data_IF_829880282328
#
_entry.id   IF_829880282328
#
_cell.length_a   1.000
_cell.length_b   1.000
_cell.length_c   1.000
_cell.angle_alpha   90.00
_cell.angle_beta   90.00
_cell.angle_gamma   90.00
#
_symmetry.space_group_name_H-M   'P 1'
#
loop_
_entity.id
_entity.type
_entity.pdbx_description
1 polymer ?
#
# COMPACT_ATOMS: atom_id res chain seq x y z
N UNK A 1 -2.56 -11.48 16.55
CA UNK A 1 -1.98 -11.87 15.50
C UNK A 1 -0.38 -11.43 15.11
N UNK A 2 0.51 -12.40 14.18
CA UNK A 2 1.78 -12.63 14.35
C UNK A 2 1.71 -11.73 13.01
N UNK A 3 3.43 -10.41 13.26
CA UNK A 3 3.70 -9.60 12.25
C UNK A 3 3.71 -10.73 10.76
N UNK A 4 3.93 -10.51 9.31
CA UNK A 4 3.69 -11.23 8.48
C UNK A 4 5.49 -10.94 7.85
N UNK A 5 6.76 -11.97 7.27
CA UNK A 5 7.88 -11.68 7.56
C UNK A 5 8.53 -11.04 6.40
N UNK A 6 7.56 -10.24 5.06
CA UNK A 6 7.90 -9.52 3.89
C UNK A 6 7.43 -8.50 4.24
N UNK A 7 8.20 -7.25 3.75
CA UNK A 7 7.41 -5.87 3.96
C UNK A 7 7.24 -5.11 2.70
N UNK A 8 7.49 -5.63 1.51
CA UNK A 8 7.29 -5.28 0.06
C UNK A 8 7.03 -6.33 -0.88
N UNK A 9 5.84 -6.58 -1.33
CA UNK A 9 5.54 -7.51 -2.77
C UNK A 9 5.97 -6.88 -3.75
N UNK A 10 6.13 -7.64 -4.57
CA UNK A 10 7.33 -7.31 -5.97
C UNK A 10 6.05 -6.60 -6.34
N UNK A 11 5.91 -6.02 -7.39
CA UNK A 11 4.19 -5.40 -8.17
C UNK A 11 4.74 -6.23 -9.49
N UNK A 12 3.76 -6.62 -9.69
CA UNK A 12 3.06 -8.04 -10.85
C UNK A 12 3.40 -6.98 -12.18
N UNK A 13 4.38 -7.42 -13.25
CA UNK A 13 4.60 -6.50 -14.01
C UNK A 13 3.61 -6.88 -15.07
N UNK A 14 2.65 -7.65 -14.84
CA UNK A 14 1.26 -6.63 -15.67
C UNK A 14 0.72 -5.65 -15.11
N UNK A 15 0.44 -5.90 -13.72
CA UNK A 15 -0.03 -4.66 -12.89
C UNK A 15 0.82 -3.46 -13.43
N UNK A 16 1.88 -3.28 -13.31
CA UNK A 16 2.37 -2.02 -13.58
C UNK A 16 2.30 -1.93 -15.36
N UNK A 17 2.54 -2.61 -16.01
CA UNK A 17 1.88 -2.40 -17.53
C UNK A 17 0.51 -1.70 -17.51
N UNK A 18 -0.37 -1.87 -16.87
CA UNK A 18 -2.03 -1.47 -16.84
C UNK A 18 -1.59 -0.19 -16.26
N UNK A 19 -1.22 -0.32 -14.72
CA UNK A 19 -1.05 1.29 -14.14
C UNK A 19 -0.53 2.46 -14.97
N UNK A 20 0.61 2.34 -16.03
CA UNK A 20 1.74 2.79 -16.39
C UNK A 20 0.47 3.33 -17.89
N UNK A 21 -0.21 2.60 -18.00
CA UNK A 21 -1.17 2.32 -18.99
C UNK A 21 -2.27 3.49 -19.12
N UNK A 22 -2.66 3.41 -17.34
CA UNK A 22 -3.69 3.86 -17.35
C UNK A 22 -3.43 5.71 -16.88
N UNK A 23 -2.04 5.62 -16.67
CA UNK A 23 -1.74 7.18 -15.96
C UNK A 23 -0.65 7.43 -17.34
N UNK A 24 -0.67 7.65 -18.52
CA UNK A 24 0.15 8.02 -19.04
C UNK A 24 1.02 8.93 -18.87
N UNK A 25 0.45 10.26 -18.65
CA UNK A 25 1.47 11.22 -17.60
C UNK A 25 1.86 11.67 -16.79
N UNK A 26 1.86 9.96 -16.35
CA UNK A 26 2.10 9.59 -14.63
C UNK A 26 1.21 9.76 -13.73
N UNK A 27 1.24 9.54 -12.69
CA UNK A 27 0.26 9.57 -11.09
C UNK A 27 1.84 9.83 -10.06
N UNK A 28 0.94 10.48 -8.97
CA UNK A 28 1.70 10.94 -7.93
C UNK A 28 1.53 9.67 -7.38
N UNK A 29 0.94 8.68 -6.95
CA UNK A 29 1.11 7.55 -6.49
C UNK A 29 1.92 6.39 -7.02
N UNK A 30 2.14 6.68 -8.37
CA UNK A 30 2.93 5.50 -9.22
C UNK A 30 4.75 5.75 -8.95
N UNK A 31 4.86 7.36 -8.76
CA UNK A 31 5.86 8.12 -8.48
C UNK A 31 6.11 7.61 -7.57
N UNK A 32 5.57 7.92 -5.96
CA UNK A 32 5.44 7.58 -4.61
C UNK A 32 6.26 6.48 -4.78
N UNK A 33 5.48 5.52 -5.12
CA UNK A 33 5.93 3.92 -5.16
C UNK A 33 7.56 3.37 -5.77
N UNK A 34 7.39 3.88 -7.38
CA UNK A 34 9.03 4.00 -8.09
C UNK A 34 10.05 4.35 -7.84
N UNK A 35 9.86 5.69 -6.90
CA UNK A 35 11.00 6.97 -6.52
C UNK A 35 11.46 6.83 -4.78
N UNK A 36 10.39 6.53 -3.92
CA UNK A 36 10.45 5.85 -2.54
C UNK A 36 10.48 4.51 -1.91
N UNK A 37 9.96 3.92 -3.03
CA UNK A 37 10.05 2.59 -2.63
C UNK A 37 8.88 2.23 -1.18
N UNK A 38 10.16 1.66 -0.54
CA UNK A 38 9.35 1.00 1.26
C UNK A 38 9.31 2.43 2.05
N UNK A 39 8.34 3.10 2.49
CA UNK A 39 7.96 4.25 3.25
C UNK A 39 7.85 3.74 4.81
N UNK A 40 6.95 2.40 4.80
CA UNK A 40 6.88 1.70 5.97
C UNK A 40 7.28 0.48 5.94
N UNK A 41 7.36 0.24 6.84
CA UNK A 41 8.08 -1.47 7.36
C UNK A 41 7.18 -1.89 8.35
N UNK A 42 7.20 -3.73 8.24
CA UNK A 42 6.04 -3.88 9.68
C UNK A 42 6.44 -4.04 10.86
N UNK A 43 8.37 -4.11 10.50
CA UNK A 43 9.19 -4.02 11.88
C UNK A 43 8.64 -2.85 12.80
N UNK A 44 8.57 -1.43 12.47
CA UNK A 44 7.67 -0.41 13.01
C UNK A 44 6.46 -0.65 13.56
N UNK A 45 5.86 -1.83 13.60
CA UNK A 45 4.61 -2.22 14.39
C UNK A 45 4.91 -3.32 14.93
N UNK A 46 5.87 -3.47 15.21
CA UNK A 46 6.43 -4.78 16.41
C UNK A 46 6.06 -4.81 17.43
N UNK A 47 5.90 -3.56 18.28
CA UNK A 47 5.44 -3.41 19.68
C UNK A 47 3.73 -3.85 20.14
N UNK A 48 3.25 -3.46 19.01
CA UNK A 48 1.66 -3.66 18.84
C UNK A 48 0.98 -5.33 18.28
N UNK A 49 1.96 -5.67 18.06
CA UNK A 49 2.02 -6.90 17.50
C UNK A 49 2.50 -8.49 18.27
N UNK A 50 1.75 -9.69 18.37
CA UNK A 50 2.37 -10.94 19.25
C UNK A 50 3.37 -11.17 18.55
N UNK A 51 3.91 -11.87 19.12
CA UNK A 51 5.17 -12.57 18.34
C UNK A 51 5.07 -14.17 17.70
N UNK A 52 3.60 -14.12 18.21
CA UNK A 52 3.64 -15.84 17.43
C UNK A 52 1.48 -15.53 18.01
N UNK A 53 1.07 -16.73 16.60
CA UNK A 53 0.05 -16.68 16.17
C UNK A 53 -0.36 -16.77 14.47
N UNK A 54 -1.98 -16.33 14.42
CA UNK A 54 -2.33 -16.09 13.01
C UNK A 54 -1.64 -14.99 12.64
N UNK A 55 -0.94 -14.83 11.32
CA UNK A 55 0.12 -13.84 10.79
C UNK A 55 -1.24 -12.61 9.92
N UNK A 56 -1.32 -11.11 10.77
CA UNK A 56 -1.87 -10.52 10.17
C UNK A 56 -1.84 -10.02 9.02
N UNK A 57 -2.07 -9.17 8.04
CA UNK A 57 -2.22 -8.01 7.15
C UNK A 57 -1.18 -7.28 7.06
N UNK A 58 -0.31 -7.22 6.54
CA UNK A 58 0.84 -6.44 6.75
C UNK A 58 0.53 -4.64 6.90
N UNK A 59 0.77 -4.17 8.50
CA UNK A 59 0.35 -3.03 8.89
C UNK A 59 0.73 -1.86 7.92
N UNK A 60 1.84 -1.68 7.88
CA UNK A 60 2.55 -0.67 6.31
C UNK A 60 1.61 -0.51 5.75
N UNK A 61 0.48 -1.05 5.08
CA UNK A 61 -0.22 -1.07 3.97
C UNK A 61 -1.50 0.00 4.32
N UNK A 62 -1.69 -0.36 5.82
CA UNK A 62 -3.06 0.54 6.45
C UNK A 62 -2.37 1.92 6.79
N UNK A 63 -1.22 1.94 7.16
CA UNK A 63 -0.38 3.26 7.59
C UNK A 63 -0.32 4.23 6.00
N UNK A 64 -0.14 3.56 5.04
CA UNK A 64 -0.16 4.11 3.76
C UNK A 64 -1.32 4.90 3.16
N UNK A 65 -2.96 3.55 3.71
CA UNK A 65 -3.42 3.81 3.19
C UNK A 65 -4.37 5.14 3.80
N UNK A 66 -3.95 5.23 4.94
CA UNK A 66 -4.39 6.30 6.16
C UNK A 66 -3.82 7.72 5.51
N UNK A 67 -2.42 7.89 5.10
CA UNK A 67 -1.18 9.01 4.44
C UNK A 67 -2.22 9.19 3.31
N UNK A 68 -3.27 8.57 2.41
CA UNK A 68 -3.23 8.50 1.00
C UNK A 68 -4.65 9.24 1.36
N UNK A 69 -5.62 8.66 2.32
CA UNK A 69 -6.85 9.01 2.65
C UNK A 69 -6.79 10.67 3.09
N UNK A 70 -5.87 11.15 3.90
CA UNK A 70 -5.83 12.35 4.21
C UNK A 70 -5.26 12.96 3.09
N UNK A 71 -4.15 12.50 2.58
CA UNK A 71 -3.69 13.68 1.20
C UNK A 71 -5.23 13.53 0.15
N UNK A 72 -5.92 13.40 -0.09
CA UNK A 72 -6.95 13.26 -0.65
C UNK A 72 -7.94 13.59 -0.42
N UNK A 73 -8.41 13.45 1.43
CA UNK A 73 -9.23 14.11 2.33
C UNK A 73 -10.61 13.16 1.75
N UNK A 74 -10.59 12.05 1.98
CA UNK A 74 -11.34 10.83 1.86
C UNK A 74 -12.03 10.70 3.20
N UNK A 75 -12.80 10.27 3.37
CA UNK A 75 -13.65 9.17 4.23
C UNK A 75 -13.26 8.00 4.26
N UNK A 76 -13.18 7.21 5.59
CA UNK A 76 -13.05 5.77 5.58
C UNK A 76 -13.66 4.71 4.52
N UNK A 77 -15.07 5.09 4.19
CA UNK A 77 -15.41 4.45 3.02
C UNK A 77 -15.24 4.90 1.87
N UNK A 78 -14.14 5.76 1.08
CA UNK A 78 -14.02 6.12 0.50
C UNK A 78 -12.73 5.56 -0.11
N UNK A 79 -12.25 5.91 1.19
CA UNK A 79 -10.55 5.08 0.99
C UNK A 79 -10.47 3.82 0.49
N UNK A 80 -11.83 3.60 1.39
CA UNK A 80 -11.93 1.63 1.46
C UNK A 80 -11.83 1.19 0.14
N UNK A 81 -13.03 2.09 -0.71
CA UNK A 81 -13.55 2.28 -2.21
C UNK A 81 -12.38 2.34 -3.55
N UNK A 82 -11.40 3.71 -2.63
CA UNK A 82 -10.23 3.60 -3.58
C UNK A 82 -9.26 2.41 -3.68
N UNK A 83 -8.98 1.62 -2.76
CA UNK A 83 -8.44 0.63 -2.32
C UNK A 83 -8.91 -0.48 -3.48
N UNK A 84 -10.19 -0.66 -3.69
CA UNK A 84 -10.67 -1.75 -4.35
C UNK A 84 -10.96 -1.39 -5.83
N UNK A 85 -11.01 -0.24 -5.94
CA UNK A 85 -11.46 0.36 -7.79
C UNK A 85 -10.32 1.12 -7.98
N UNK A 86 -9.26 1.16 -7.72
CA UNK A 86 -8.37 2.16 -8.34
C UNK A 86 -6.89 1.58 -8.48
N UNK A 87 -6.58 1.35 -9.34
CA UNK A 87 -4.85 0.73 -9.85
C UNK A 87 -4.49 1.80 -9.36
N UNK A 88 -3.48 2.70 -9.30
CA UNK A 88 -3.00 3.05 -8.68
C UNK A 88 -2.73 3.18 -7.64
N UNK A 89 -3.98 3.72 -6.35
CA UNK A 89 -3.81 2.66 -4.87
C UNK A 89 -3.28 1.66 -4.78
N UNK A 90 -3.55 0.28 -5.53
CA UNK A 90 -3.04 -1.15 -5.76
C UNK A 90 -1.52 -0.79 -5.96
N UNK A 91 -1.01 -0.47 -6.78
CA UNK A 91 0.09 -0.31 -7.32
C UNK A 91 1.22 0.11 -6.50
N UNK A 92 0.98 1.24 -5.48
CA UNK A 92 1.99 1.48 -4.70
C UNK A 92 1.58 0.24 -3.06
N UNK A 93 0.79 -0.62 -2.53
CA UNK A 93 0.18 -1.43 -1.40
C UNK A 93 0.79 -2.59 -2.27
N UNK A 94 1.64 -2.75 -3.24
CA UNK A 94 1.58 -4.27 -4.06
C UNK A 94 3.55 -4.49 -4.20
#
# INVERSE_FOLDING_TARGET
>A
MSLPPTDLLPIPATAAAVARAAFPAGNVYLQMRDELGTIYANHLFTAVHATEGQPALHPWQLALVSVMQFAENLSDRQAAEAVRARIDWKYVLS
#
